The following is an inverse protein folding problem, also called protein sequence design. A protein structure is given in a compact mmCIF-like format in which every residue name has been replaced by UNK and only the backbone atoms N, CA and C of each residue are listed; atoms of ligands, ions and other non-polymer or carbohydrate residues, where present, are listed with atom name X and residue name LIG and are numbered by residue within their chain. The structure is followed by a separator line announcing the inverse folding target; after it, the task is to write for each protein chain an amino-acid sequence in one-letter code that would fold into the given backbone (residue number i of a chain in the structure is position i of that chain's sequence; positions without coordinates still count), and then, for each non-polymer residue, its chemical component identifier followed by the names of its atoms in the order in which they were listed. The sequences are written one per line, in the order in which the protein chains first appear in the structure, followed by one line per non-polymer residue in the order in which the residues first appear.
data_IF_488998023386
#
_entry.id   IF_488998023386
#
_cell.length_a   1.000
_cell.length_b   1.000
_cell.length_c   1.000
_cell.angle_alpha   90.00
_cell.angle_beta   90.00
_cell.angle_gamma   90.00
#
_symmetry.space_group_name_H-M   'P 1'
#
loop_
_entity.id
_entity.type
_entity.pdbx_description
1 polymer ?
#
# COMPACT_ATOMS: atom_id res chain seq x y z
N UNK A 1 -31.43 33.79 57.18
CA UNK A 1 -31.65 33.76 55.75
C UNK A 1 -30.01 33.74 55.20
N UNK A 2 -28.93 32.86 54.66
CA UNK A 2 -29.02 32.04 53.91
C UNK A 2 -28.19 32.47 53.03
N UNK A 3 -26.90 32.24 51.99
CA UNK A 3 -25.63 31.22 52.61
C UNK A 3 -25.33 30.71 51.41
N UNK A 4 -23.68 30.46 50.93
CA UNK A 4 -22.89 29.35 50.31
C UNK A 4 -22.93 30.13 49.08
N UNK A 5 -21.61 29.72 48.82
CA UNK A 5 -20.55 29.92 47.83
C UNK A 5 -20.71 28.52 46.94
N UNK A 6 -19.09 28.48 45.98
CA UNK A 6 -19.17 27.55 44.99
C UNK A 6 -20.16 27.84 43.20
N UNK A 7 -19.08 27.61 42.53
CA UNK A 7 -17.80 27.43 42.26
C UNK A 7 -17.39 26.89 40.45
N UNK A 8 -16.68 27.09 40.04
CA UNK A 8 -16.25 27.08 38.63
C UNK A 8 -16.02 25.89 38.08
N UNK A 9 -16.58 25.34 37.07
CA UNK A 9 -16.29 24.03 36.38
C UNK A 9 -16.83 23.60 34.67
N UNK A 10 -16.42 23.84 34.00
CA UNK A 10 -17.23 23.10 32.92
C UNK A 10 -17.45 22.24 32.92
N UNK A 11 -17.70 21.47 32.40
CA UNK A 11 -17.94 19.49 32.30
C UNK A 11 -18.52 19.62 30.57
N UNK A 12 -17.52 19.41 29.43
CA UNK A 12 -17.51 19.13 28.23
C UNK A 12 -18.26 17.71 28.41
N UNK A 13 -19.38 17.37 27.51
CA UNK A 13 -20.09 15.87 27.49
C UNK A 13 -18.96 15.20 27.26
N UNK A 14 -18.75 14.30 27.46
CA UNK A 14 -17.75 12.78 27.53
C UNK A 14 -18.25 11.94 25.99
N UNK A 15 -17.91 11.69 25.09
CA UNK A 15 -18.77 11.22 24.04
C UNK A 15 -17.81 9.77 24.41
N UNK A 16 -18.46 8.81 25.34
CA UNK A 16 -18.22 7.28 25.54
C UNK A 16 -18.48 6.80 23.72
N UNK A 17 -17.03 6.10 24.01
CA UNK A 17 -17.57 5.08 22.86
C UNK A 17 -17.60 3.76 23.63
N UNK A 18 -18.89 2.74 22.73
CA UNK A 18 -18.68 1.92 23.25
C UNK A 18 -17.74 0.64 22.79
N UNK A 19 -17.32 0.29 23.94
CA UNK A 19 -16.76 -1.00 24.04
C UNK A 19 -17.11 -2.36 22.99
N UNK A 20 -16.52 -2.81 21.81
CA UNK A 20 -16.87 -4.12 21.28
C UNK A 20 -15.97 -5.21 21.85
N UNK A 21 -16.42 -6.20 22.00
CA UNK A 21 -15.73 -7.67 22.82
C UNK A 21 -15.16 -8.06 21.81
N UNK A 22 -14.10 -8.84 22.23
CA UNK A 22 -12.95 -10.00 21.48
C UNK A 22 -13.38 -11.15 21.04
N UNK A 23 -13.46 -11.35 19.69
CA UNK A 23 -13.79 -12.63 19.10
C UNK A 23 -13.17 -12.39 17.35
N UNK A 24 -12.17 -13.18 17.31
CA UNK A 24 -12.06 -13.12 15.48
C UNK A 24 -12.12 -11.05 14.82
N UNK A 25 -11.28 -10.76 15.96
CA UNK A 25 -11.15 -8.91 15.21
C UNK A 25 -10.42 -9.03 14.15
N UNK A 26 -11.11 -8.40 13.40
CA UNK A 26 -10.72 -7.57 12.05
C UNK A 26 -10.54 -6.35 12.57
N UNK A 27 -9.27 -5.84 12.30
CA UNK A 27 -8.40 -4.71 12.21
C UNK A 27 -9.77 -3.79 11.91
N UNK A 28 -10.51 -2.55 12.33
CA UNK A 28 -11.24 -1.47 11.63
C UNK A 28 -9.98 -0.79 11.29
N UNK A 29 -10.75 -0.25 9.97
CA UNK A 29 -10.38 0.26 8.73
C UNK A 29 -8.97 1.99 9.28
N UNK A 30 -9.70 2.54 10.10
CA UNK A 30 -8.70 3.09 10.82
C UNK A 30 -7.49 2.77 11.26
N UNK A 31 -7.43 1.63 11.99
CA UNK A 31 -6.27 0.82 12.26
C UNK A 31 -5.81 0.22 11.55
N UNK A 32 -6.10 0.00 10.34
CA UNK A 32 -5.54 -0.79 9.24
C UNK A 32 -4.48 0.59 8.46
N UNK A 33 -5.17 1.58 8.62
CA UNK A 33 -4.54 2.29 7.48
C UNK A 33 -3.91 3.65 8.53
N UNK A 34 -3.96 3.33 9.85
CA UNK A 34 -2.74 4.14 10.41
C UNK A 34 -1.47 3.54 10.64
N UNK A 35 -1.42 2.00 11.02
CA UNK A 35 -0.93 0.91 11.10
C UNK A 35 -0.07 1.18 9.43
N UNK A 36 -0.43 0.26 8.67
CA UNK A 36 0.16 0.84 7.24
C UNK A 36 0.72 2.02 6.40
N UNK A 37 0.33 3.02 7.16
CA UNK A 37 0.66 4.09 6.75
C UNK A 37 2.55 4.51 6.94
N UNK A 38 2.72 3.71 7.98
CA UNK A 38 3.93 4.20 8.57
C UNK A 38 4.94 2.96 7.61
N UNK A 39 6.16 3.23 6.71
CA UNK A 39 6.95 1.87 6.50
C UNK A 39 7.32 1.49 7.78
N UNK A 40 7.72 2.04 8.74
CA UNK A 40 8.78 0.94 10.05
C UNK A 40 7.47 0.06 10.19
N UNK A 41 6.02 0.32 10.68
CA UNK A 41 5.07 -0.70 11.15
C UNK A 41 4.82 -1.59 10.26
N UNK A 42 4.93 -1.60 8.80
CA UNK A 42 4.62 -2.77 7.99
C UNK A 42 6.09 -3.50 7.77
N UNK A 43 7.10 -2.70 8.75
CA UNK A 43 8.44 -3.65 7.98
C UNK A 43 8.13 -4.80 9.56
N UNK A 44 7.92 -4.08 10.78
CA UNK A 44 7.58 -4.41 12.14
C UNK A 44 6.61 -5.71 11.53
N UNK A 45 5.14 -5.39 11.12
CA UNK A 45 4.53 -6.58 10.67
C UNK A 45 5.16 -7.65 10.16
N UNK A 46 5.93 -7.30 8.94
CA UNK A 46 6.30 -8.60 7.95
C UNK A 46 7.16 -9.39 8.90
N UNK A 47 7.86 -9.35 9.80
CA UNK A 47 8.78 -9.75 10.89
C UNK A 47 8.09 -10.72 11.50
N UNK A 48 7.07 -9.98 12.43
CA UNK A 48 6.42 -10.78 12.88
C UNK A 48 5.27 -11.80 12.55
N UNK A 49 5.17 -11.62 11.26
CA UNK A 49 4.27 -12.72 10.37
C UNK A 49 5.16 -13.56 9.68
N UNK A 50 6.42 -13.52 9.53
CA UNK A 50 7.13 -14.68 9.68
C UNK A 50 7.43 -15.42 10.66
N UNK A 51 7.46 -15.01 12.22
CA UNK A 51 8.39 -15.36 13.39
C UNK A 51 7.28 -15.07 14.83
N UNK A 52 6.37 -15.94 15.14
CA UNK A 52 6.03 -15.63 16.35
C UNK A 52 6.50 -14.78 17.92
N UNK A 53 7.72 -14.08 17.68
CA UNK A 53 8.10 -13.63 18.72
C UNK A 53 9.56 -12.80 18.45
N UNK A 54 9.67 -12.00 18.51
CA UNK A 54 10.99 -11.41 18.44
C UNK A 54 11.42 -10.14 19.44
N UNK A 55 12.91 -10.34 19.85
CA UNK A 55 13.29 -8.88 20.58
C UNK A 55 13.10 -7.77 20.14
N UNK A 56 13.24 -6.74 20.42
CA UNK A 56 13.02 -5.51 20.35
C UNK A 56 14.08 -5.12 19.55
N UNK A 57 15.53 -6.01 19.70
CA UNK A 57 16.94 -5.77 18.92
C UNK A 57 16.91 -6.23 17.64
N UNK A 58 16.50 -7.68 17.98
CA UNK A 58 15.93 -8.71 16.87
C UNK A 58 15.60 -7.53 15.64
N UNK A 59 14.29 -7.09 16.05
CA UNK A 59 13.18 -6.53 15.23
C UNK A 59 13.93 -5.32 14.87
N UNK A 60 14.45 -4.48 15.62
CA UNK A 60 14.97 -3.08 15.54
C UNK A 60 16.43 -3.22 13.89
N UNK A 61 17.04 -4.41 14.01
CA UNK A 61 17.85 -5.17 13.37
C UNK A 61 17.38 -5.44 11.67
N UNK A 62 16.43 -6.05 12.04
CA UNK A 62 15.63 -6.59 10.51
C UNK A 62 14.67 -4.95 10.10
N UNK A 63 14.08 -4.17 10.54
CA UNK A 63 13.57 -3.06 10.20
C UNK A 63 14.30 -1.94 10.15
N UNK A 64 15.90 -1.67 10.48
CA UNK A 64 17.01 -0.89 9.88
C UNK A 64 17.52 -1.35 8.65
N UNK A 65 17.90 -2.85 8.61
CA UNK A 65 18.45 -3.32 7.12
C UNK A 65 17.56 -3.14 6.15
N UNK A 66 15.65 -3.15 6.33
CA UNK A 66 14.72 -3.12 5.12
C UNK A 66 15.27 -1.61 5.07
N UNK A 67 14.69 -0.39 5.92
CA UNK A 67 14.83 0.93 5.57
C UNK A 67 16.12 1.43 5.15
N UNK A 68 17.39 0.98 5.50
CA UNK A 68 18.70 1.25 4.62
C UNK A 68 18.76 0.61 3.52
N UNK A 69 18.76 -0.38 3.48
CA UNK A 69 18.48 -1.33 2.03
C UNK A 69 19.67 -1.73 2.45
N UNK A 70 20.34 -2.42 3.39
CA UNK A 70 21.58 -3.16 3.80
C UNK A 70 21.78 -4.32 4.49
N UNK A 71 22.64 -5.10 4.22
CA UNK A 71 22.71 -6.61 5.16
C UNK A 71 22.83 -6.05 6.54
N UNK A 72 21.67 -6.83 7.62
CA UNK A 72 22.45 -6.62 8.74
C UNK A 72 23.89 -6.08 9.50
N UNK A 73 25.25 -6.75 8.90
CA UNK A 73 25.79 -6.76 9.29
C UNK A 73 26.60 -5.65 8.97
N UNK A 74 26.29 -5.26 7.96
CA UNK A 74 26.88 -3.84 7.10
C UNK A 74 26.00 -2.59 7.54
N UNK A 75 25.27 -2.87 8.65
CA UNK A 75 24.45 -1.86 9.56
C UNK A 75 25.26 -1.06 10.42
N UNK A 76 24.96 0.34 10.13
CA UNK A 76 25.88 1.05 11.13
C UNK A 76 24.73 1.43 12.79
N UNK A 77 26.03 1.74 13.49
CA UNK A 77 25.23 1.82 14.98
C UNK A 77 24.06 3.22 14.97
N UNK A 78 24.54 4.27 14.12
CA UNK A 78 23.68 4.90 14.21
C UNK A 78 22.27 4.56 13.41
N UNK A 79 22.21 4.09 12.44
CA UNK A 79 21.04 3.57 11.85
C UNK A 79 19.86 3.00 12.94
N UNK A 80 20.94 1.94 13.16
CA UNK A 80 20.18 1.07 14.23
C UNK A 80 19.73 1.88 15.12
N UNK A 81 20.61 2.90 16.02
CA UNK A 81 19.88 3.33 17.16
C UNK A 81 18.98 4.64 16.46
N UNK A 82 18.70 4.86 15.41
CA UNK A 82 17.65 5.85 15.24
C UNK A 82 16.19 4.81 15.02
N UNK A 83 16.45 3.83 14.21
CA UNK A 83 15.38 2.66 14.34
C UNK A 83 14.72 2.31 16.11
N UNK A 84 15.90 2.15 16.75
CA UNK A 84 15.86 1.28 18.03
C UNK A 84 14.58 2.21 18.81
N UNK A 85 15.44 3.51 18.39
CA UNK A 85 14.83 4.24 19.59
C UNK A 85 13.07 4.91 19.15
N UNK A 86 12.63 4.96 17.90
CA UNK A 86 11.41 5.07 17.00
C UNK A 86 10.62 3.94 17.79
N UNK A 87 11.35 2.79 17.25
CA UNK A 87 10.51 1.65 17.51
C UNK A 87 9.76 1.78 18.97
N UNK A 88 10.52 1.83 20.34
CA UNK A 88 10.40 1.98 21.69
C UNK A 88 9.39 3.06 21.68
N UNK A 89 9.88 4.41 21.36
CA UNK A 89 8.77 5.50 22.01
C UNK A 89 7.88 5.62 20.74
N UNK A 90 7.46 4.95 19.52
CA UNK A 90 6.72 5.85 18.97
C UNK A 90 5.79 4.32 18.20
N UNK A 91 6.27 3.49 18.00
CA UNK A 91 5.93 2.58 16.72
C UNK A 91 4.91 1.43 17.73
N UNK A 92 5.54 0.73 18.40
CA UNK A 92 5.64 -0.46 18.99
C UNK A 92 4.27 0.26 20.26
N UNK A 93 4.47 1.29 21.53
CA UNK A 93 3.54 1.67 22.00
C UNK A 93 2.01 1.57 21.33
N UNK A 94 2.08 2.06 20.16
CA UNK A 94 1.00 2.74 18.99
C UNK A 94 0.39 1.35 18.79
N UNK A 95 0.92 0.22 18.22
CA UNK A 95 0.77 -0.90 17.55
C UNK A 95 0.22 -1.75 18.94
N UNK A 96 0.81 -1.91 20.10
CA UNK A 96 0.49 -2.18 20.93
C UNK A 96 -1.40 -1.48 21.89
N UNK A 97 -1.23 -0.59 21.42
CA UNK A 97 -2.33 -0.16 21.85
C UNK A 97 -4.06 -0.38 21.25
N UNK A 98 -3.37 -0.53 19.74
CA UNK A 98 -4.07 -0.65 18.97
C UNK A 98 -4.50 -2.72 19.00
N UNK A 99 -3.93 -3.14 19.32
CA UNK A 99 -3.63 -4.49 19.56
C UNK A 99 -3.07 -5.66 18.48
N UNK A 100 -2.38 -4.64 17.62
CA UNK A 100 -2.42 -4.86 16.38
C UNK A 100 -0.69 -5.91 16.79
N UNK A 101 0.01 -5.35 17.71
CA UNK A 101 0.90 -6.71 18.11
C UNK A 101 1.33 -6.64 19.84
N UNK A 102 1.64 -7.79 20.44
CA UNK A 102 1.65 -7.83 22.29
C UNK A 102 3.21 -7.47 22.03
N UNK A 103 2.85 -6.03 23.10
CA UNK A 103 4.36 -5.66 23.08
C UNK A 103 4.94 -5.79 24.80
N UNK A 104 6.01 -6.13 25.38
CA UNK A 104 6.43 -6.28 26.74
C UNK A 104 7.16 -5.61 26.71
N UNK A 105 7.67 -4.32 26.79
CA UNK A 105 8.23 -3.49 27.74
C UNK A 105 9.78 -3.84 28.54
N UNK A 106 8.99 -4.92 29.48
CA UNK A 106 10.18 -4.90 29.82
C UNK A 106 11.14 -5.99 29.98
N UNK A 107 10.11 -7.41 29.06
CA UNK A 107 11.18 -8.14 28.48
C UNK A 107 12.02 -7.84 27.41
N UNK A 108 11.25 -6.85 26.82
CA UNK A 108 12.50 -6.24 25.17
C UNK A 108 11.41 -7.65 24.43
N UNK A 109 10.53 -7.59 24.37
CA UNK A 109 9.78 -8.38 23.32
C UNK A 109 8.91 -8.27 22.60
N UNK A 110 8.66 -8.72 21.67
CA UNK A 110 7.16 -8.14 20.40
C UNK A 110 6.47 -9.91 20.45
N UNK A 111 5.38 -10.01 20.31
CA UNK A 111 4.90 -11.38 19.80
C UNK A 111 3.82 -10.32 18.76
N UNK A 112 3.83 -11.78 18.23
CA UNK A 112 2.25 -11.62 16.84
C UNK A 112 0.93 -11.93 17.91
N UNK A 113 0.12 -11.24 17.10
CA UNK A 113 -1.59 -11.54 17.65
C UNK A 113 -2.57 -11.95 16.70
N UNK A 114 -3.54 -12.37 16.82
CA UNK A 114 -4.61 -12.37 16.45
C UNK A 114 -4.97 -11.13 14.86
N UNK A 115 -4.91 -10.13 15.16
CA UNK A 115 -5.01 -9.00 14.52
C UNK A 115 -3.50 -8.68 13.55
N UNK A 116 -2.52 -9.18 14.20
CA UNK A 116 -1.18 -9.34 13.32
C UNK A 116 -1.37 -10.14 11.91
N UNK A 117 -1.92 -11.41 12.28
CA UNK A 117 -2.09 -11.84 11.54
C UNK A 117 -3.08 -11.46 9.98
N UNK A 118 -3.96 -10.79 11.11
CA UNK A 118 -5.31 -9.97 9.85
C UNK A 118 -5.02 -8.95 8.86
N UNK A 119 -3.36 -8.67 8.99
CA UNK A 119 -2.76 -8.07 8.30
C UNK A 119 -1.91 -8.34 7.19
N UNK A 120 -2.02 -9.86 7.20
CA UNK A 120 -1.24 -10.64 6.14
C UNK A 120 -1.72 -10.12 4.54
N UNK A 121 -2.86 -10.51 4.33
CA UNK A 121 -3.54 -10.01 2.64
C UNK A 121 -3.06 -8.84 2.43
N UNK A 122 -2.83 -7.52 2.98
CA UNK A 122 -2.30 -6.07 2.98
C UNK A 122 -1.07 -6.17 2.50
N UNK A 123 0.20 -6.90 3.54
CA UNK A 123 1.21 -7.04 3.39
C UNK A 123 2.08 -8.24 2.42
N UNK A 124 1.11 -8.73 1.84
CA UNK A 124 1.42 -10.00 1.25
C UNK A 124 1.64 -9.36 -0.37
N UNK A 125 3.10 -9.46 -0.67
CA UNK A 125 3.98 -8.89 -1.73
C UNK A 125 3.29 -9.60 -3.09
N UNK A 126 2.19 -9.79 -3.71
CA UNK A 126 2.11 -8.62 -4.69
C UNK A 126 2.50 -7.13 -4.46
N UNK A 127 4.26 -7.18 -4.66
CA UNK A 127 4.54 -5.94 -5.10
C UNK A 127 3.43 -5.70 -6.01
N UNK A 128 2.72 -4.23 -6.08
CA UNK A 128 2.26 -3.26 -7.29
C UNK A 128 3.86 -3.01 -7.76
N UNK A 129 4.41 -3.79 -7.80
CA UNK A 129 5.03 -4.47 -9.04
C UNK A 129 3.36 -4.16 -9.76
N UNK A 130 2.49 -3.13 -9.99
CA UNK A 130 2.11 -3.31 -11.37
C UNK A 130 3.34 -2.80 -12.13
N UNK A 131 3.66 -3.69 -13.13
CA UNK A 131 3.97 -2.97 -14.33
C UNK A 131 3.08 -2.38 -14.37
N UNK A 132 3.33 -0.95 -14.68
CA UNK A 132 1.95 0.46 -14.85
C UNK A 132 1.46 -0.49 -15.95
N UNK A 133 1.06 -1.80 -16.34
CA UNK A 133 1.43 -1.95 -17.70
C UNK A 133 2.29 -1.27 -18.56
N UNK A 134 3.98 -1.38 -17.85
CA UNK A 134 4.66 -0.08 -18.77
C UNK A 134 4.75 0.37 -20.41
N UNK A 135 4.05 -0.18 -21.06
CA UNK A 135 3.78 -0.05 -22.26
C UNK A 135 2.34 -0.03 -22.98
N UNK A 136 1.26 0.55 -21.90
CA UNK A 136 0.16 0.29 -22.71
C UNK A 136 -0.80 1.38 -22.72
N UNK A 137 -0.51 1.95 -21.05
CA UNK A 137 -0.84 3.45 -21.26
C UNK A 137 -0.56 4.58 -22.03
N UNK A 138 1.03 4.28 -22.41
CA UNK A 138 1.91 5.15 -23.57
C UNK A 138 1.25 5.07 -25.11
N UNK A 139 1.11 3.73 -25.29
CA UNK A 139 0.26 3.33 -26.76
C UNK A 139 -1.16 3.60 -26.61
N UNK A 140 -2.00 3.98 -25.41
CA UNK A 140 -2.73 4.32 -25.85
C UNK A 140 -3.39 6.19 -26.04
N UNK A 141 -2.60 6.70 -24.95
CA UNK A 141 -2.40 7.90 -25.17
C UNK A 141 -1.71 8.15 -26.38
N UNK A 142 -0.38 7.63 -27.03
CA UNK A 142 -0.27 7.86 -28.65
C UNK A 142 -0.87 7.52 -29.53
N UNK A 143 -1.95 6.53 -29.46
CA UNK A 143 -3.13 6.16 -30.39
C UNK A 143 -4.28 7.30 -29.78
N UNK A 144 -4.49 8.06 -28.94
CA UNK A 144 -5.35 8.95 -28.82
C UNK A 144 -4.80 10.30 -29.76
N UNK A 145 -3.46 10.72 -29.06
CA UNK A 145 -2.56 11.80 -29.49
C UNK A 145 -2.38 11.81 -31.23
N UNK A 146 -2.11 10.60 -31.81
CA UNK A 146 -1.73 10.39 -33.07
C UNK A 146 -3.51 10.28 -33.70
N UNK A 147 -4.45 10.22 -33.25
CA UNK A 147 -5.85 10.69 -33.66
C UNK A 147 -6.21 12.31 -34.22
N UNK A 148 -5.99 12.67 -32.94
CA UNK A 148 -5.65 14.52 -32.95
C UNK A 148 -5.07 14.63 -34.02
N UNK A 149 -3.66 14.24 -33.84
CA UNK A 149 -3.04 14.67 -35.27
C UNK A 149 -3.81 14.42 -36.58
N UNK A 150 -4.26 13.46 -36.76
CA UNK A 150 -4.68 12.97 -38.25
C UNK A 150 -6.04 13.95 -38.52
N UNK A 151 -6.96 14.16 -37.34
CA UNK A 151 -7.62 14.87 -37.79
C UNK A 151 -7.76 16.40 -37.60
N UNK A 152 -6.81 16.85 -37.08
CA UNK A 152 -6.09 17.95 -37.58
C UNK A 152 -5.62 18.51 -38.53
N UNK A 153 -4.36 17.51 -38.98
CA UNK A 153 -4.03 17.68 -40.35
C UNK A 153 -4.99 17.37 -41.82
N UNK A 154 -6.06 16.61 -41.49
CA UNK A 154 -6.68 16.36 -42.75
C UNK A 154 -7.62 17.85 -42.57
N UNK A 155 -7.75 18.57 -41.66
CA UNK A 155 -8.61 19.43 -41.83
C UNK A 155 -7.28 20.85 -42.30
N UNK A 156 -6.23 20.72 -42.24
CA UNK A 156 -5.45 21.53 -42.21
C UNK A 156 -5.25 21.46 -43.89
N UNK A 157 -4.80 20.13 -44.28
CA UNK A 157 -4.72 19.60 -46.05
C UNK A 157 -5.56 20.33 -46.64
N UNK A 158 -6.88 21.19 -46.77
CA UNK A 158 -7.28 21.94 -47.53
C UNK A 158 -8.08 21.29 -49.16
N UNK A 159 -8.31 19.59 -48.65
CA UNK A 159 -9.04 18.65 -49.98
C UNK A 159 -9.76 19.30 -50.57
N UNK A 160 -9.95 19.52 -52.08
CA UNK A 160 -11.06 19.98 -52.14
C UNK A 160 -12.08 19.80 -52.70
N UNK A 161 -12.14 18.49 -52.43
CA UNK A 161 -13.42 17.89 -51.84
C UNK A 161 -14.13 17.94 -50.70
N UNK A 162 -13.55 18.78 -49.35
CA UNK A 162 -13.99 18.53 -48.25
C UNK A 162 -14.50 20.03 -47.92
N UNK A 163 -13.82 20.90 -48.55
CA UNK A 163 -14.51 22.34 -48.53
C UNK A 163 -16.02 22.34 -48.46
N UNK A 164 -16.55 21.61 -48.81
CA UNK A 164 -18.35 22.35 -49.28
C UNK A 164 -19.25 21.03 -47.96
N UNK A 165 -18.84 20.05 -46.87
CA UNK A 165 -18.83 19.51 -46.28
C UNK A 165 -19.35 20.40 -44.66
N UNK A 166 -20.67 20.14 -44.18
CA UNK A 166 -21.04 20.91 -42.82
C UNK A 166 -20.29 20.08 -42.13
N UNK A 167 -19.96 21.08 -40.83
CA UNK A 167 -19.09 20.90 -39.59
C UNK A 167 -19.35 19.91 -38.70
N UNK A 168 -20.37 19.05 -38.52
CA UNK A 168 -21.08 18.29 -38.24
C UNK A 168 -20.74 16.53 -38.79
N UNK A 169 -20.40 16.71 -40.15
CA UNK A 169 -19.57 15.39 -40.73
C UNK A 169 -18.06 14.87 -40.27
N UNK A 170 -17.58 16.01 -39.73
CA UNK A 170 -16.10 15.79 -38.98
C UNK A 170 -16.25 15.41 -37.35
N UNK A 171 -17.62 15.63 -37.00
CA UNK A 171 -18.14 15.36 -35.47
C UNK A 171 -18.11 13.78 -35.72
N UNK A 172 -19.11 13.74 -36.74
CA UNK A 172 -19.36 12.34 -36.62
C UNK A 172 -18.04 11.25 -37.23
N UNK A 173 -17.39 11.48 -38.17
CA UNK A 173 -16.02 10.56 -37.95
C UNK A 173 -15.13 10.63 -36.94
N UNK A 174 -15.39 11.65 -35.91
CA UNK A 174 -14.57 11.98 -34.62
C UNK A 174 -15.52 10.54 -33.07
N UNK A 175 -16.57 10.88 -33.35
CA UNK A 175 -17.39 9.97 -32.52
C UNK A 175 -16.67 8.78 -33.33
N UNK A 176 -17.18 7.90 -34.68
CA UNK A 176 -16.86 6.35 -34.91
C UNK A 176 -15.52 6.39 -34.60
N UNK A 177 -14.31 6.88 -34.75
CA UNK A 177 -13.32 6.36 -34.26
C UNK A 177 -13.30 6.28 -32.92
N UNK A 178 -13.86 6.95 -32.23
CA UNK A 178 -13.82 7.06 -31.05
C UNK A 178 -14.85 5.41 -30.66
N UNK A 179 -15.69 5.48 -30.83
CA UNK A 179 -16.93 3.98 -30.81
C UNK A 179 -15.92 2.83 -30.92
N UNK A 180 -15.19 3.04 -32.41
CA UNK A 180 -14.29 1.48 -32.94
C UNK A 180 -12.86 1.05 -31.98
N UNK A 181 -12.53 2.38 -31.19
CA UNK A 181 -11.47 2.47 -30.49
C UNK A 181 -12.41 1.88 -28.81
N UNK A 182 -13.46 2.34 -28.20
CA UNK A 182 -14.23 1.46 -27.60
C UNK A 182 -14.38 0.02 -27.10
N UNK A 183 -15.13 -0.12 -29.04
CA UNK A 183 -15.54 -1.33 -29.02
C UNK A 183 -13.99 -1.93 -29.23
N UNK A 184 -13.14 -1.83 -29.77
CA UNK A 184 -11.65 -3.05 -29.19
C UNK A 184 -11.35 -2.89 -27.47
N UNK A 185 -11.90 -1.99 -26.86
CA UNK A 185 -11.59 -1.73 -25.55
C UNK A 185 -12.72 -2.85 -24.90
N UNK A 186 -14.18 -3.20 -25.09
CA UNK A 186 -15.00 -3.86 -24.16
C UNK A 186 -14.76 -5.28 -24.80
N UNK A 187 -14.01 -5.68 -26.17
CA UNK A 187 -13.96 -6.91 -26.26
C UNK A 187 -12.36 -7.46 -26.30
N UNK A 188 -11.50 -6.55 -25.73
CA UNK A 188 -10.16 -7.57 -24.83
C UNK A 188 -10.20 -7.90 -23.76
N UNK A 189 -11.06 -7.07 -22.53
CA UNK A 189 -11.52 -7.80 -21.26
C UNK A 189 -12.01 -8.71 -21.15
N UNK A 190 -13.11 -9.37 -22.52
CA UNK A 190 -13.56 -10.43 -22.13
C UNK A 190 -12.62 -12.13 -22.74
N UNK A 191 -11.41 -11.40 -23.33
CA UNK A 191 -10.83 -13.01 -23.70
C UNK A 191 -9.97 -12.68 -22.67
N UNK A 192 -9.15 -11.57 -22.10
CA UNK A 192 -8.62 -12.10 -20.91
C UNK A 192 -8.78 -13.05 -19.33
N UNK A 193 -9.88 -13.63 -19.53
CA UNK A 193 -10.84 -14.25 -18.58
C UNK A 193 -10.14 -15.52 -18.70
N UNK A 194 -9.96 -16.05 -19.38
CA UNK A 194 -9.71 -16.99 -20.02
C UNK A 194 -7.90 -17.99 -20.44
N UNK A 195 -7.54 -17.09 -19.93
CA UNK A 195 -5.82 -17.86 -20.29
C UNK A 195 -5.01 -16.89 -19.47
N UNK A 196 -4.87 -17.71 -18.06
CA UNK A 196 -3.80 -17.06 -17.18
C UNK A 196 -3.24 -18.70 -16.64
N UNK A 197 -2.86 -19.77 -17.32
CA UNK A 197 -2.68 -20.86 -16.53
C UNK A 197 -1.16 -21.07 -17.21
N UNK A 198 -0.05 -21.10 -17.03
CA UNK A 198 1.27 -21.24 -17.13
C UNK A 198 2.10 -19.84 -17.97
N UNK A 199 3.16 -19.43 -16.88
CA UNK A 199 4.76 -19.57 -17.10
C UNK A 199 5.09 -18.71 -15.79
N UNK A 200 5.62 -19.45 -15.21
CA UNK A 200 7.15 -19.37 -13.81
C UNK A 200 8.10 -19.33 -14.96
N UNK A 201 9.02 -18.03 -14.64
CA UNK A 201 10.25 -17.54 -14.87
C UNK A 201 10.62 -17.10 -13.39
N UNK A 202 11.78 -18.59 -13.18
CA UNK A 202 12.28 -17.92 -11.58
C UNK A 202 13.30 -17.23 -11.78
N UNK A 203 13.41 -15.90 -10.66
CA UNK A 203 14.85 -14.86 -10.58
C UNK A 203 15.18 -15.09 -8.78
N UNK A 204 16.46 -15.40 -8.95
CA UNK A 204 16.25 -15.88 -7.26
C UNK A 204 17.23 -14.34 -6.95
N UNK A 205 16.30 -13.52 -6.39
CA UNK A 205 16.48 -12.93 -5.81
C UNK A 205 15.90 -13.07 -4.46
N UNK A 206 16.88 -13.75 -3.06
CA UNK A 206 17.05 -14.03 -2.02
C UNK A 206 15.48 -13.42 -1.41
N UNK A 207 15.15 -15.33 -0.83
CA UNK A 207 13.99 -15.37 -0.47
C UNK A 207 13.52 -14.77 0.98
N UNK A 208 12.94 -13.41 1.11
CA UNK A 208 12.32 -12.80 2.46
C UNK A 208 11.69 -14.02 3.19
N UNK A 209 12.50 -14.72 3.78
CA UNK A 209 11.90 -16.14 4.51
C UNK A 209 12.72 -16.69 5.29
N UNK A 210 14.49 -16.51 5.07
CA UNK A 210 15.17 -17.42 5.99
C UNK A 210 15.65 -16.79 7.12
N UNK A 211 14.33 -16.56 7.91
CA UNK A 211 14.86 -16.16 9.17
C UNK A 211 15.72 -16.85 10.00
N UNK A 212 15.40 -18.30 10.16
CA UNK A 212 16.54 -18.93 10.80
C UNK A 212 18.08 -19.19 10.51
N UNK A 213 18.52 -18.24 9.43
CA UNK A 213 20.19 -17.99 9.18
C UNK A 213 20.35 -17.23 9.83
N UNK A 214 19.27 -16.10 10.51
CA UNK A 214 20.20 -15.16 11.44
C UNK A 214 20.15 -15.36 13.13
N UNK A 215 19.77 -16.48 13.45
CA UNK A 215 19.86 -17.09 14.49
C UNK A 215 20.92 -18.09 14.68
N UNK A 216 22.07 -18.13 13.57
CA UNK A 216 23.03 -19.11 14.06
C UNK A 216 24.27 -18.60 14.15
N UNK A 217 24.28 -17.22 14.05
CA UNK A 217 25.42 -16.36 14.36
C UNK A 217 25.53 -15.11 15.41
N UNK A 218 25.10 -16.16 16.46
CA UNK A 218 25.72 -15.85 18.18
C UNK A 218 26.19 -16.61 18.67
#
# INVERSE_FOLDING_TARGET
MNTVADGDGGSSATLESPDTSTTGREPTTDVVYQTLSNQRRRSVLRALLATERLTVRELTAYVAARECDVPVPSLEYKQRKRVYTSLVQTHLPAMAKNGVVDYDKSRGTVSRTDVTTAFAPYLGERQVETPVADADWGKRYLALAASFVVVAGLGWLGVPLLGSMPGFVYGGLFAGVLAVTAGIHLNTERTASGTNGSRSSENPRRRPGDWAFWRRTE
#
